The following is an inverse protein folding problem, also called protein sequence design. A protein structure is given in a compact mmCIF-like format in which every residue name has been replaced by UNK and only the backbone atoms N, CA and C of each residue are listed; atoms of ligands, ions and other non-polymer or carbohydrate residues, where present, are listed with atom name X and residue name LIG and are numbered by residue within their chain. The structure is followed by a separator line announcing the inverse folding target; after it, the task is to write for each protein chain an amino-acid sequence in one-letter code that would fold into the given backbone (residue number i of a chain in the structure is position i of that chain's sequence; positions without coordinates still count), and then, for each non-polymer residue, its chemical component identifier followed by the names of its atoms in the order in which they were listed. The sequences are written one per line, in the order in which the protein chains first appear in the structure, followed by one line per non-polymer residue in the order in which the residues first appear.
data_IF_743934776245
#
_entry.id   IF_743934776245
#
_cell.length_a   1.000
_cell.length_b   1.000
_cell.length_c   1.000
_cell.angle_alpha   90.00
_cell.angle_beta   90.00
_cell.angle_gamma   90.00
#
_symmetry.space_group_name_H-M   'P 1'
#
loop_
_entity.id
_entity.type
_entity.pdbx_description
1 polymer ?
#
# COMPACT_ATOMS: atom_id res chain seq x y z
N UNK A 1 -10.21 -29.59 31.19
CA UNK A 1 -11.37 -30.44 30.00
C UNK A 1 -10.55 -32.17 30.70
N UNK A 2 -10.98 -32.87 30.72
CA UNK A 2 -10.85 -34.03 31.33
C UNK A 2 -10.62 -35.15 30.42
N UNK A 3 -9.95 -35.96 30.12
CA UNK A 3 -9.91 -36.80 28.75
C UNK A 3 -9.43 -38.36 29.44
N UNK A 4 -10.07 -39.32 28.99
CA UNK A 4 -10.21 -40.88 29.02
C UNK A 4 -8.85 -41.27 27.86
N UNK A 5 -8.22 -42.34 28.21
CA UNK A 5 -7.59 -43.02 27.24
C UNK A 5 -7.43 -44.53 27.33
N UNK A 6 -7.36 -45.46 26.48
CA UNK A 6 -7.41 -46.91 26.23
C UNK A 6 -6.20 -47.83 26.38
N UNK A 7 -5.57 -48.43 27.55
CA UNK A 7 -4.37 -48.94 27.18
C UNK A 7 -4.67 -50.28 27.60
N UNK A 8 -4.40 -51.48 26.92
CA UNK A 8 -4.41 -52.98 27.11
C UNK A 8 -6.55 -53.17 27.35
N UNK A 9 -6.98 -53.10 26.87
CA UNK A 9 -8.41 -52.81 26.81
C UNK A 9 -8.88 -52.17 28.23
N UNK A 10 -8.33 -51.10 28.67
CA UNK A 10 -8.53 -50.76 30.25
C UNK A 10 -8.61 -48.99 30.20
N UNK A 11 -9.84 -48.53 30.46
CA UNK A 11 -9.74 -47.20 30.65
C UNK A 11 -9.06 -46.39 31.34
N UNK A 12 -7.86 -45.64 31.25
CA UNK A 12 -7.40 -44.87 32.34
C UNK A 12 -7.50 -43.37 31.85
N UNK A 13 -8.01 -42.46 33.14
CA UNK A 13 -7.95 -41.14 33.22
C UNK A 13 -8.66 -41.06 34.88
N UNK A 14 -9.13 -39.91 35.03
CA UNK A 14 -9.52 -38.77 34.46
C UNK A 14 -7.87 -37.91 33.56
N UNK A 15 -7.36 -37.86 32.80
CA UNK A 15 -5.71 -36.67 32.85
C UNK A 15 -6.49 -35.37 32.34
N UNK A 16 -5.65 -34.59 32.90
CA UNK A 16 -5.93 -32.98 32.15
C UNK A 16 -5.50 -32.93 30.93
N UNK A 17 -5.30 -31.76 30.29
CA UNK A 17 -5.21 -31.61 28.56
C UNK A 17 -3.54 -31.94 29.06
N UNK A 18 -2.33 -31.29 29.88
CA UNK A 18 -0.62 -31.50 29.89
C UNK A 18 -0.19 -32.84 30.27
N UNK A 19 -1.28 -33.41 31.18
CA UNK A 19 -0.84 -34.93 31.18
C UNK A 19 -1.27 -35.88 30.23
N UNK A 20 -2.36 -35.31 29.70
CA UNK A 20 -2.65 -36.33 27.83
C UNK A 20 -1.74 -35.98 26.79
N UNK A 21 -0.81 -34.57 26.83
CA UNK A 21 0.03 -34.33 25.84
C UNK A 21 1.15 -35.17 26.31
N UNK A 22 1.51 -34.96 27.35
CA UNK A 22 2.60 -35.88 27.86
C UNK A 22 2.82 -37.31 27.46
N UNK A 23 1.52 -37.97 27.69
CA UNK A 23 1.62 -39.41 27.51
C UNK A 23 1.25 -39.43 25.61
N UNK A 24 1.37 -38.53 25.07
CA UNK A 24 1.38 -38.72 23.47
C UNK A 24 2.81 -38.65 22.92
N UNK A 25 3.33 -37.59 23.95
CA UNK A 25 4.75 -37.30 23.65
C UNK A 25 5.97 -38.60 23.92
N UNK A 26 5.14 -39.05 24.85
CA UNK A 26 5.63 -40.80 25.60
C UNK A 26 5.88 -41.56 24.78
N UNK A 27 4.44 -41.20 23.73
CA UNK A 27 4.34 -42.68 22.30
C UNK A 27 3.33 -43.86 23.24
N UNK A 28 2.89 -43.19 24.31
CA UNK A 28 1.95 -44.48 25.27
C UNK A 28 0.42 -44.05 24.18
N UNK A 29 0.05 -42.64 24.30
CA UNK A 29 -0.75 -42.38 22.79
C UNK A 29 -0.59 -42.57 22.07
N UNK A 30 -1.01 -43.45 21.55
CA UNK A 30 -0.87 -43.10 19.68
C UNK A 30 -1.91 -42.55 18.94
N UNK A 31 -1.79 -42.76 17.28
CA UNK A 31 -3.36 -42.63 16.41
C UNK A 31 -4.21 -43.23 16.45
N UNK A 32 -4.03 -45.18 16.79
CA UNK A 32 -4.61 -45.61 17.15
C UNK A 32 -5.38 -45.77 18.59
N UNK A 33 -5.14 -45.05 19.38
CA UNK A 33 -5.41 -45.44 20.52
C UNK A 33 -6.95 -44.38 20.84
N UNK A 34 -7.31 -45.38 21.67
CA UNK A 34 -8.80 -44.58 21.99
C UNK A 34 -8.46 -43.96 23.27
N UNK A 35 -9.63 -42.89 22.50
CA UNK A 35 -9.78 -42.08 23.50
C UNK A 35 -11.17 -41.55 23.82
N UNK A 36 -11.51 -40.71 25.01
CA UNK A 36 -12.84 -39.98 24.93
C UNK A 36 -13.00 -39.37 26.28
N UNK A 37 -13.60 -38.23 26.44
CA UNK A 37 -14.04 -36.82 27.03
C UNK A 37 -15.50 -36.98 27.04
N UNK A 38 -15.80 -35.74 28.04
CA UNK A 38 -17.10 -35.55 28.13
C UNK A 38 -18.19 -34.95 27.30
N UNK A 39 -18.76 -35.55 26.51
CA UNK A 39 -19.49 -34.78 25.74
C UNK A 39 -19.79 -36.11 23.90
N UNK A 40 -18.36 -36.52 24.30
CA UNK A 40 -18.19 -37.91 23.07
C UNK A 40 -19.16 -38.72 23.35
N UNK A 41 -19.53 -39.10 22.23
CA UNK A 41 -21.13 -40.15 22.60
C UNK A 41 -20.12 -41.47 22.31
N UNK A 42 -18.99 -41.68 21.97
CA UNK A 42 -18.58 -42.98 22.11
C UNK A 42 -17.11 -43.08 21.96
N UNK A 43 -16.53 -43.69 22.17
CA UNK A 43 -14.34 -43.43 22.08
C UNK A 43 -14.14 -43.97 20.75
N UNK A 44 -13.34 -42.71 20.45
CA UNK A 44 -12.83 -42.71 19.38
C UNK A 44 -10.87 -43.04 18.92
N UNK A 45 -10.77 -43.24 17.89
CA UNK A 45 -9.66 -42.93 17.79
C UNK A 45 -8.49 -41.59 17.98
N UNK A 46 -7.54 -41.82 18.69
CA UNK A 46 -6.93 -40.11 18.80
C UNK A 46 -6.49 -39.46 17.47
N UNK A 47 -6.60 -40.21 16.37
CA UNK A 47 -5.97 -39.71 15.10
C UNK A 47 -7.34 -39.11 14.64
N UNK A 48 -8.71 -40.11 14.75
CA UNK A 48 -9.96 -39.52 14.08
C UNK A 48 -10.59 -37.96 14.90
N UNK A 49 -9.84 -37.80 16.47
CA UNK A 49 -10.76 -37.18 17.10
C UNK A 49 -9.89 -35.63 16.78
N UNK A 50 -10.93 -34.48 15.70
CA UNK A 50 -10.41 -33.42 15.03
C UNK A 50 -9.81 -32.36 15.55
N UNK A 51 -10.44 -32.11 17.43
CA UNK A 51 -10.33 -31.22 18.20
C UNK A 51 -9.55 -31.74 19.45
N UNK A 52 -9.10 -33.23 19.26
CA UNK A 52 -8.27 -34.13 20.43
C UNK A 52 -6.71 -32.88 20.75
N UNK A 53 -6.26 -32.35 21.73
CA UNK A 53 -5.10 -32.13 22.48
C UNK A 53 -3.99 -32.22 21.48
N UNK A 54 -3.03 -32.25 20.24
CA UNK A 54 -2.05 -32.73 19.22
C UNK A 54 -0.86 -32.15 20.13
N UNK A 55 0.19 -32.66 19.95
CA UNK A 55 1.55 -32.42 20.11
C UNK A 55 1.97 -31.75 18.88
N UNK A 56 2.36 -30.30 18.48
CA UNK A 56 2.86 -30.03 17.61
C UNK A 56 4.49 -30.99 17.40
N UNK A 57 4.43 -31.95 17.63
CA UNK A 57 6.00 -32.18 16.68
C UNK A 57 6.28 -31.18 15.43
N UNK A 58 7.41 -29.87 15.55
CA UNK A 58 7.98 -29.84 14.24
C UNK A 58 8.30 -31.12 13.31
N UNK A 59 7.92 -31.76 11.63
CA UNK A 59 9.13 -31.83 11.05
C UNK A 59 9.88 -32.14 11.46
N UNK A 60 10.12 -34.13 11.45
CA UNK A 60 11.63 -33.94 11.81
C UNK A 60 12.69 -33.60 10.27
N UNK A 61 13.72 -33.13 10.11
CA UNK A 61 14.74 -32.46 9.25
C UNK A 61 14.39 -34.08 8.73
N UNK A 62 14.38 -34.07 6.93
CA UNK A 62 15.31 -35.08 6.39
C UNK A 62 16.73 -35.46 6.99
N UNK A 63 16.70 -36.33 6.94
CA UNK A 63 18.55 -36.94 7.76
C UNK A 63 19.13 -36.98 6.75
N UNK A 64 19.27 -35.79 6.31
CA UNK A 64 20.96 -35.91 5.04
C UNK A 64 22.35 -36.23 5.81
N UNK A 65 22.55 -37.03 4.87
CA UNK A 65 23.58 -38.33 4.96
C UNK A 65 24.65 -36.88 5.19
N UNK A 66 25.78 -36.82 6.08
CA UNK A 66 26.38 -35.93 6.30
C UNK A 66 27.52 -36.11 5.27
N UNK A 67 27.37 -35.20 3.97
CA UNK A 67 28.01 -34.60 3.25
C UNK A 67 28.49 -32.66 3.82
N UNK A 68 29.54 -32.77 4.90
CA UNK A 68 30.02 -31.13 4.87
C UNK A 68 30.01 -30.11 3.97
N UNK A 69 29.28 -29.31 3.39
CA UNK A 69 29.63 -28.30 2.74
C UNK A 69 30.13 -27.36 3.02
N UNK A 70 31.01 -26.46 2.82
CA UNK A 70 32.15 -25.35 3.35
C UNK A 70 31.36 -24.78 3.99
N UNK A 71 31.47 -24.16 5.48
CA UNK A 71 30.46 -22.66 5.99
C UNK A 71 30.68 -21.44 4.72
N UNK A 72 28.96 -21.74 4.61
CA UNK A 72 28.28 -20.76 3.68
C UNK A 72 27.37 -20.19 5.25
N UNK A 73 26.73 -19.17 5.46
CA UNK A 73 26.03 -18.17 6.23
C UNK A 73 24.84 -18.90 5.86
N UNK A 74 24.11 -19.67 6.83
CA UNK A 74 23.00 -20.59 6.91
C UNK A 74 22.04 -19.53 6.95
N UNK A 75 21.58 -19.39 6.14
CA UNK A 75 19.91 -18.69 5.42
C UNK A 75 18.43 -19.13 6.34
N UNK A 76 18.76 -18.52 7.95
CA UNK A 76 17.77 -18.40 8.64
C UNK A 76 16.48 -18.75 7.71
N UNK A 77 16.24 -20.08 7.63
CA UNK A 77 14.54 -20.07 7.04
C UNK A 77 13.43 -19.18 7.83
N UNK A 78 13.48 -18.11 7.80
CA UNK A 78 12.24 -17.24 8.76
C UNK A 78 11.13 -17.75 8.19
N UNK A 79 10.17 -18.70 8.78
CA UNK A 79 9.06 -18.88 8.96
C UNK A 79 7.98 -17.78 8.73
N UNK A 80 7.82 -17.38 7.95
CA UNK A 80 7.19 -15.96 7.46
C UNK A 80 5.79 -15.98 8.23
N UNK A 81 5.56 -15.57 8.92
CA UNK A 81 4.47 -15.70 9.19
C UNK A 81 3.28 -14.44 8.36
N UNK A 82 2.61 -14.51 7.26
CA UNK A 82 1.91 -13.85 6.69
C UNK A 82 0.99 -12.79 7.94
N UNK A 83 1.70 -11.52 7.72
CA UNK A 83 0.89 -10.53 8.07
C UNK A 83 -0.62 -10.53 8.44
N UNK A 84 -1.36 -9.48 8.90
CA UNK A 84 -2.93 -9.24 8.65
C UNK A 84 -3.21 -7.90 7.63
N UNK A 85 -1.59 -7.64 7.64
CA UNK A 85 -2.11 -6.19 6.95
C UNK A 85 -2.68 -4.98 7.47
N UNK A 86 -3.05 -3.64 6.41
CA UNK A 86 -3.42 -2.70 7.63
C UNK A 86 -4.65 -3.15 7.38
N UNK A 87 -5.42 -1.57 8.41
CA UNK A 87 -6.89 -2.09 8.70
C UNK A 87 -7.76 -2.02 8.12
N UNK A 88 -7.71 -1.70 6.75
CA UNK A 88 -8.40 -1.54 5.76
C UNK A 88 -8.68 -3.17 5.00
N UNK A 89 -7.92 -3.71 5.72
CA UNK A 89 -7.82 -5.38 5.29
C UNK A 89 -8.37 -5.95 6.26
N UNK A 90 -8.23 -5.75 7.49
CA UNK A 90 -8.43 -6.49 8.92
C UNK A 90 -10.06 -6.83 9.18
N UNK A 91 -10.04 -5.30 8.79
CA UNK A 91 -11.31 -4.73 9.52
C UNK A 91 -12.76 -4.60 8.72
N UNK A 92 -12.32 -5.93 7.56
CA UNK A 92 -13.44 -5.41 6.60
C UNK A 92 -14.68 -5.51 6.52
N UNK A 93 -15.31 -6.09 7.93
CA UNK A 93 -16.51 -6.63 8.30
C UNK A 93 -17.10 -5.71 9.48
N UNK A 94 -16.44 -4.89 10.27
CA UNK A 94 -16.87 -4.65 11.74
C UNK A 94 -16.64 -3.43 11.63
N UNK A 95 -16.56 -2.34 11.15
CA UNK A 95 -16.17 -0.87 11.18
C UNK A 95 -16.87 0.07 9.97
N UNK A 96 -17.24 1.43 10.52
CA UNK A 96 -17.48 2.61 9.62
C UNK A 96 -16.23 2.48 8.55
N UNK A 97 -16.42 2.53 7.32
CA UNK A 97 -15.64 2.86 5.90
C UNK A 97 -14.92 3.80 6.54
N UNK A 98 -14.97 4.88 6.70
CA UNK A 98 -14.60 6.06 7.36
C UNK A 98 -14.01 6.18 8.69
N UNK A 99 -13.46 5.34 9.25
CA UNK A 99 -13.21 4.61 10.50
C UNK A 99 -11.48 3.86 10.37
N UNK A 100 -12.15 2.90 9.39
CA UNK A 100 -11.24 2.00 8.53
C UNK A 100 -9.86 3.08 7.91
N UNK A 101 -10.85 3.70 6.74
CA UNK A 101 -9.81 4.47 6.38
C UNK A 101 -9.10 5.48 6.73
N UNK A 102 -9.13 5.84 8.09
CA UNK A 102 -8.79 6.60 8.95
C UNK A 102 -7.47 5.97 9.81
N UNK A 103 -7.54 4.87 10.50
CA UNK A 103 -7.10 4.08 10.91
C UNK A 103 -6.10 3.60 10.23
N UNK A 104 -6.19 3.31 8.80
CA UNK A 104 -5.34 2.73 7.47
C UNK A 104 -4.38 4.16 7.75
N UNK A 105 -4.78 4.62 7.15
CA UNK A 105 -3.97 6.24 7.07
C UNK A 105 -3.05 6.26 7.92
N UNK A 106 -3.59 6.42 9.10
CA UNK A 106 -3.08 6.74 10.84
C UNK A 106 -1.62 5.90 10.78
N UNK A 107 -2.10 4.56 10.42
CA UNK A 107 -0.73 3.06 10.44
C UNK A 107 -0.31 3.31 9.24
N UNK A 108 -0.31 3.89 7.83
CA UNK A 108 0.62 3.75 7.15
C UNK A 108 1.42 5.37 7.39
N UNK A 109 1.31 6.50 8.37
CA UNK A 109 1.30 7.67 8.20
C UNK A 109 2.67 7.62 9.23
N UNK A 110 1.97 6.87 10.59
CA UNK A 110 2.73 7.13 12.01
C UNK A 110 2.81 5.85 12.48
N UNK A 111 2.67 4.83 12.02
CA UNK A 111 2.96 3.54 12.52
C UNK A 111 3.84 2.79 11.21
N UNK A 112 4.36 3.49 10.16
CA UNK A 112 4.81 2.87 8.69
C UNK A 112 5.51 1.69 9.12
N UNK A 113 6.27 1.38 9.35
CA UNK A 113 7.29 0.52 10.12
C UNK A 113 6.30 -1.18 10.57
N UNK A 114 5.64 -0.70 11.27
CA UNK A 114 5.11 -1.79 11.55
C UNK A 114 3.68 -2.50 10.99
N UNK A 115 2.84 -1.29 9.84
CA UNK A 115 1.98 -1.10 9.23
C UNK A 115 2.69 -2.29 7.73
N UNK A 116 3.80 -2.01 7.23
CA UNK A 116 4.40 -2.52 5.80
C UNK A 116 5.38 -4.08 6.42
N UNK A 117 5.56 -3.88 7.60
CA UNK A 117 6.60 -5.36 8.57
C UNK A 117 5.15 -6.24 7.91
N UNK A 118 3.89 -6.24 8.46
CA UNK A 118 3.01 -7.00 8.12
C UNK A 118 2.05 -6.94 6.83
N UNK A 119 2.47 -6.56 6.14
CA UNK A 119 1.62 -6.33 4.66
C UNK A 119 1.68 -7.79 4.02
N UNK A 120 0.57 -8.25 3.91
CA UNK A 120 0.28 -9.40 3.08
C UNK A 120 1.03 -9.88 1.53
N UNK A 121 1.65 -10.40 1.64
CA UNK A 121 2.21 -10.62 0.16
C UNK A 121 1.35 -11.53 -0.75
N UNK A 122 0.30 -11.99 -0.86
CA UNK A 122 -0.91 -12.50 -1.68
C UNK A 122 -1.40 -12.08 -1.04
N UNK A 123 -2.76 -12.60 -1.94
CA UNK A 123 -3.98 -12.57 -1.56
C UNK A 123 -5.10 -11.38 -2.70
N UNK A 124 -6.43 -11.10 -2.20
CA UNK A 124 -7.36 -10.05 -3.23
C UNK A 124 -6.41 -8.63 -3.63
N UNK A 125 -5.96 -8.06 -4.51
CA UNK A 125 -5.33 -6.90 -4.76
C UNK A 125 -6.63 -5.82 -4.46
N UNK A 126 -7.91 -5.90 -4.89
CA UNK A 126 -8.62 -5.50 -5.29
C UNK A 126 -9.06 -4.25 -3.62
N UNK A 127 -8.61 -4.81 -2.25
CA UNK A 127 -8.33 -4.42 -1.06
C UNK A 127 -7.47 -3.32 -1.53
N UNK A 128 -6.38 -3.18 -1.36
CA UNK A 128 -5.28 -2.03 -1.39
C UNK A 128 -5.96 -0.95 -2.72
N UNK A 129 -6.45 -1.67 -3.58
CA UNK A 129 -7.16 -0.67 -4.76
C UNK A 129 -8.03 0.12 -4.62
N UNK A 130 -8.81 -1.26 -3.66
CA UNK A 130 -9.95 0.50 -3.06
C UNK A 130 -10.54 1.23 -1.98
N UNK A 131 -8.69 0.71 -1.24
CA UNK A 131 -8.53 1.91 -0.58
C UNK A 131 -7.83 3.17 -0.86
N UNK A 132 -6.72 2.73 -2.19
CA UNK A 132 -6.03 3.81 -2.91
C UNK A 132 -7.38 4.87 -3.68
N UNK A 133 -8.64 4.39 -4.23
CA UNK A 133 -9.55 4.73 -5.03
C UNK A 133 -10.51 5.60 -3.95
N UNK A 134 -11.06 5.09 -2.92
CA UNK A 134 -12.12 5.46 -1.62
C UNK A 134 -10.80 6.84 -1.44
N UNK A 135 -9.67 6.71 -0.69
CA UNK A 135 -8.83 7.90 -0.42
C UNK A 135 -8.68 9.05 -1.18
N UNK A 136 -8.25 8.55 -3.18
CA UNK A 136 -8.12 9.58 -4.08
C UNK A 136 -9.46 10.22 -3.87
N UNK A 137 -11.12 9.62 -4.36
CA UNK A 137 -11.76 10.29 -4.40
C UNK A 137 -12.32 11.41 -3.36
N UNK A 138 -11.81 11.60 -1.64
CA UNK A 138 -11.90 12.68 -0.99
C UNK A 138 -10.87 13.30 -1.25
N UNK A 139 -9.88 13.33 -1.46
CA UNK A 139 -8.87 14.21 -2.11
C UNK A 139 -9.16 14.79 -3.66
N UNK A 140 -9.65 14.31 -4.01
CA UNK A 140 -10.44 14.76 -5.69
C UNK A 140 -11.14 15.84 -5.06
N UNK A 141 -12.09 15.98 -4.45
CA UNK A 141 -13.34 16.48 -3.87
C UNK A 141 -12.66 17.36 -2.95
N UNK A 142 -11.75 17.51 -2.37
CA UNK A 142 -11.07 19.10 -1.59
C UNK A 142 -10.44 19.77 -2.49
N UNK A 143 -9.45 18.78 -3.32
CA UNK A 143 -8.71 19.45 -4.72
C UNK A 143 -9.77 20.28 -5.59
N UNK A 144 -10.74 19.41 -6.44
CA UNK A 144 -11.81 20.47 -7.03
C UNK A 144 -12.46 21.51 -6.38
N UNK A 145 -13.04 21.53 -4.91
CA UNK A 145 -13.75 22.40 -3.93
C UNK A 145 -12.55 23.78 -4.29
N UNK A 146 -11.21 23.76 -3.65
CA UNK A 146 -10.38 24.37 -3.55
C UNK A 146 -10.09 25.31 -5.00
N UNK A 147 -9.74 24.47 -6.56
CA UNK A 147 -9.91 25.31 -7.03
C UNK A 147 -10.88 25.72 -7.44
N UNK A 148 -12.21 25.27 -7.42
CA UNK A 148 -13.24 26.57 -7.86
C UNK A 148 -13.16 27.78 -7.11
N UNK A 149 -13.02 27.75 -6.32
CA UNK A 149 -13.20 28.85 -5.22
C UNK A 149 -12.10 29.09 -5.70
N UNK A 150 -10.92 29.27 -5.96
CA UNK A 150 -9.43 29.76 -6.65
C UNK A 150 -9.65 30.65 -7.79
N UNK A 151 -10.72 30.04 -8.47
CA UNK A 151 -11.12 30.28 -9.89
C UNK A 151 -12.18 31.78 -9.52
N UNK A 152 -12.92 31.13 -8.83
CA UNK A 152 -14.32 32.18 -8.49
C UNK A 152 -13.85 33.24 -8.06
N UNK A 153 -13.01 33.58 -7.10
CA UNK A 153 -11.67 34.47 -6.17
C UNK A 153 -10.94 35.11 -6.46
N UNK A 154 -10.46 34.58 -7.47
CA UNK A 154 -9.06 35.40 -8.62
C UNK A 154 -9.28 35.34 -9.62
N UNK A 155 -10.17 35.09 -10.42
CA UNK A 155 -10.21 34.47 -11.85
C UNK A 155 -9.40 33.53 -11.82
N UNK A 156 -9.91 32.33 -13.81
CA UNK A 156 -9.14 31.37 -13.93
C UNK A 156 -7.95 31.77 -14.69
N UNK A 157 -7.51 33.20 -15.29
CA UNK A 157 -6.92 33.54 -15.72
C UNK A 157 -5.22 33.49 -14.95
N UNK A 158 -5.68 33.81 -13.61
CA UNK A 158 -4.76 34.06 -12.17
C UNK A 158 -4.28 32.42 -11.80
N UNK A 159 -5.19 31.88 -11.47
CA UNK A 159 -5.38 30.73 -11.22
C UNK A 159 -4.22 29.34 -12.60
N UNK A 160 -4.34 29.80 -13.68
CA UNK A 160 -3.88 29.01 -14.57
C UNK A 160 -2.27 29.43 -14.76
N UNK A 161 -1.65 30.69 -14.30
CA UNK A 161 -0.82 31.11 -14.72
C UNK A 161 0.34 30.35 -13.77
N UNK A 162 -0.91 30.12 -12.45
CA UNK A 162 0.25 29.45 -11.07
C UNK A 162 0.22 27.79 -11.46
N UNK A 163 -0.65 27.28 -12.28
CA UNK A 163 -0.19 25.80 -12.47
C UNK A 163 0.33 25.42 -14.11
N UNK A 164 0.31 26.02 -14.96
CA UNK A 164 0.87 26.27 -16.04
C UNK A 164 2.41 25.93 -15.94
N UNK A 165 3.25 25.90 -16.76
CA UNK A 165 4.46 25.57 -17.00
C UNK A 165 4.48 27.79 -17.47
N UNK A 166 5.62 28.11 -17.24
CA UNK A 166 5.57 29.59 -17.84
C UNK A 166 6.24 29.72 -19.06
N UNK A 167 6.32 28.34 -19.90
CA UNK A 167 6.95 28.15 -21.41
C UNK A 167 5.74 28.43 -22.21
N UNK A 168 4.01 27.86 -21.69
CA UNK A 168 3.39 27.54 -22.55
C UNK A 168 3.38 29.21 -22.80
N UNK A 169 2.91 29.30 -24.24
CA UNK A 169 2.88 31.13 -24.78
C UNK A 169 1.52 31.16 -24.37
N UNK A 170 0.96 31.99 -23.08
CA UNK A 170 0.24 32.31 -22.54
C UNK A 170 -0.96 33.08 -23.31
N UNK A 171 -0.63 33.99 -24.08
CA UNK A 171 -1.03 34.52 -25.02
C UNK A 171 -2.59 33.81 -26.17
N UNK A 172 -1.93 32.45 -26.56
CA UNK A 172 -2.69 32.04 -26.71
C UNK A 172 -3.77 31.25 -26.07
N UNK A 173 -3.17 30.46 -25.14
CA UNK A 173 -4.17 30.03 -23.46
C UNK A 173 -5.19 31.18 -23.01
N UNK A 174 -4.62 32.36 -23.10
CA UNK A 174 -5.32 33.55 -22.59
C UNK A 174 -6.42 33.99 -23.80
N UNK A 175 -6.24 34.29 -25.16
CA UNK A 175 -7.01 34.01 -26.00
C UNK A 175 -8.29 32.94 -26.16
N UNK A 176 -7.72 31.67 -26.39
CA UNK A 176 -9.07 31.04 -25.91
C UNK A 176 -10.26 31.03 -24.80
N UNK A 177 -9.37 31.19 -23.69
CA UNK A 177 -9.93 31.40 -22.02
C UNK A 177 -11.13 32.57 -22.43
N UNK A 178 -10.32 33.51 -22.92
CA UNK A 178 -11.07 35.00 -23.03
C UNK A 178 -11.76 34.96 -24.04
N UNK A 179 -11.93 34.20 -24.86
CA UNK A 179 -13.09 34.50 -26.01
C UNK A 179 -14.28 33.60 -26.01
N UNK A 180 -13.83 31.75 -24.73
CA UNK A 180 -14.68 30.59 -24.90
C UNK A 180 -14.93 30.52 -23.13
N UNK A 181 -14.55 31.01 -22.13
CA UNK A 181 -14.54 30.30 -21.22
C UNK A 181 -15.33 31.42 -19.74
N UNK A 182 -15.89 32.31 -20.63
CA UNK A 182 -16.43 33.33 -19.21
C UNK A 182 -17.90 32.61 -18.53
N UNK A 183 -18.11 31.89 -19.28
CA UNK A 183 -19.54 31.24 -18.69
C UNK A 183 -18.73 30.19 -17.65
N UNK A 184 -19.86 30.37 -16.34
CA UNK A 184 -19.75 29.80 -15.26
C UNK A 184 -20.03 28.00 -15.34
N UNK A 185 -20.48 27.81 -16.98
CA UNK A 185 -21.08 26.20 -17.11
C UNK A 185 -19.97 25.52 -17.45
N UNK A 186 -18.69 26.63 -18.00
CA UNK A 186 -17.80 25.94 -18.96
C UNK A 186 -16.80 25.45 -17.91
N UNK A 187 -16.65 26.62 -16.54
CA UNK A 187 -15.54 26.20 -15.79
C UNK A 187 -16.46 24.62 -14.82
N UNK A 188 -17.83 24.81 -14.52
CA UNK A 188 -17.73 23.59 -13.94
C UNK A 188 -17.72 22.28 -14.87
N UNK A 189 -17.74 22.27 -16.10
CA UNK A 189 -17.70 21.15 -17.28
C UNK A 189 -16.38 21.27 -16.77
N UNK A 190 -15.59 21.70 -17.16
CA UNK A 190 -14.16 21.43 -16.96
C UNK A 190 -13.80 21.21 -15.99
N UNK A 191 -13.96 21.43 -14.45
CA UNK A 191 -13.48 20.95 -13.56
C UNK A 191 -14.34 18.81 -13.86
N UNK A 192 -15.67 19.30 -13.75
CA UNK A 192 -16.04 17.73 -14.34
C UNK A 192 -15.01 17.00 -15.11
N UNK A 193 -14.45 17.26 -16.24
CA UNK A 193 -13.97 16.24 -16.90
C UNK A 193 -12.58 16.16 -16.48
N UNK A 194 -12.24 16.90 -15.36
CA UNK A 194 -11.08 17.02 -14.80
C UNK A 194 -10.69 16.02 -13.75
N UNK A 195 -12.15 15.82 -12.96
CA UNK A 195 -12.35 14.90 -12.12
C UNK A 195 -12.94 13.22 -12.64
N UNK A 196 -13.52 13.20 -13.72
CA UNK A 196 -13.56 12.09 -14.73
C UNK A 196 -12.14 11.56 -15.10
N UNK A 197 -11.52 12.40 -15.47
CA UNK A 197 -10.44 11.90 -15.80
C UNK A 197 -9.43 11.42 -14.93
N UNK A 198 -9.26 11.71 -13.83
CA UNK A 198 -8.25 12.06 -12.79
C UNK A 198 -9.24 10.47 -12.13
N UNK A 199 -10.11 10.24 -12.39
CA UNK A 199 -11.17 8.84 -11.21
C UNK A 199 -10.69 7.93 -12.24
N UNK A 200 -10.68 7.90 -14.09
CA UNK A 200 -9.77 6.92 -14.26
C UNK A 200 -8.66 6.60 -14.47
N UNK A 201 -7.84 7.64 -14.33
CA UNK A 201 -6.56 7.31 -14.38
C UNK A 201 -5.83 7.23 -12.69
N UNK A 202 -6.39 7.04 -11.93
CA UNK A 202 -5.78 6.41 -10.67
C UNK A 202 -5.60 5.08 -10.42
N UNK A 203 -6.36 4.01 -11.19
CA UNK A 203 -5.84 2.74 -11.02
C UNK A 203 -4.69 2.09 -12.31
N UNK A 204 -4.85 3.12 -13.16
CA UNK A 204 -3.87 2.64 -14.30
C UNK A 204 -2.69 3.58 -13.77
N UNK A 205 -1.84 4.62 -12.82
CA UNK A 205 -1.20 5.32 -12.43
C UNK A 205 -0.66 4.51 -11.59
N UNK A 206 -1.86 3.90 -10.39
CA UNK A 206 -0.88 3.08 -9.48
C UNK A 206 0.08 1.67 -9.94
N UNK A 207 -0.44 1.23 -10.80
CA UNK A 207 0.03 -0.16 -11.73
C UNK A 207 1.29 0.70 -12.37
N UNK A 208 1.34 1.55 -13.13
CA UNK A 208 2.34 2.20 -13.80
C UNK A 208 3.70 2.28 -12.87
N UNK A 209 2.89 3.35 -11.39
CA UNK A 209 4.18 3.22 -10.84
C UNK A 209 4.70 2.31 -10.03
N UNK A 210 3.74 1.57 -9.52
CA UNK A 210 4.48 0.20 -8.88
C UNK A 210 4.88 -0.67 -9.74
N UNK A 211 4.85 -0.58 -10.96
CA UNK A 211 5.40 -1.39 -12.44
C UNK A 211 7.00 -0.80 -12.17
N UNK A 212 7.38 0.47 -12.03
CA UNK A 212 8.42 1.07 -12.24
C UNK A 212 9.04 0.85 -11.19
N UNK A 213 8.99 1.08 -10.22
CA UNK A 213 9.41 1.13 -8.99
C UNK A 213 10.16 -0.58 -8.68
N UNK A 214 8.90 -1.59 -9.06
CA UNK A 214 9.30 -3.17 -8.73
C UNK A 214 10.12 -3.29 -9.67
N UNK A 215 10.62 -2.89 -11.25
CA UNK A 215 11.62 -2.88 -12.13
C UNK A 215 12.74 -2.46 -11.32
N UNK A 216 12.87 -1.23 -10.71
CA UNK A 216 13.90 -0.68 -9.98
C UNK A 216 14.78 -1.09 -9.29
N UNK A 217 13.94 -1.81 -7.81
CA UNK A 217 14.22 -2.94 -6.96
C UNK A 217 14.67 -4.02 -7.41
N UNK A 218 14.36 -4.74 -9.37
CA UNK A 218 14.65 -5.98 -9.53
C UNK A 218 15.96 -5.79 -10.26
N UNK A 219 16.25 -4.30 -11.17
CA UNK A 219 17.57 -4.17 -11.52
C UNK A 219 19.00 -3.87 -10.45
N UNK A 220 18.28 -3.11 -9.31
CA UNK A 220 19.06 -2.82 -7.73
C UNK A 220 19.31 -4.10 -7.31
N UNK A 221 18.64 -5.33 -7.68
CA UNK A 221 19.06 -6.84 -6.54
C UNK A 221 18.15 -6.47 -5.40
N UNK A 222 17.06 -5.33 -5.28
CA UNK A 222 16.32 -5.33 -4.15
C UNK A 222 15.14 -6.02 -3.65
N UNK A 223 14.08 -5.91 -4.91
CA UNK A 223 13.18 -7.04 -5.61
C UNK A 223 13.52 -8.18 -4.58
N UNK A 224 13.13 -8.04 -3.15
CA UNK A 224 12.64 -9.65 -2.38
C UNK A 224 11.55 -10.01 -2.03
N UNK A 225 10.43 -9.60 -2.85
CA UNK A 225 8.95 -9.73 -2.59
C UNK A 225 8.11 -9.90 -3.89
N UNK A 226 6.95 -10.70 -4.38
CA UNK A 226 7.34 -10.33 -6.08
C UNK A 226 5.96 -8.96 -6.01
N UNK A 227 5.88 -8.46 -7.34
CA UNK A 227 5.40 -7.26 -8.02
C UNK A 227 3.90 -7.24 -6.66
N UNK A 228 3.12 -7.73 -6.83
CA UNK A 228 1.98 -7.74 -6.00
C UNK A 228 2.40 -6.90 -4.51
N UNK A 229 3.13 -7.34 -4.08
CA UNK A 229 3.78 -6.97 -2.53
C UNK A 229 3.78 -5.33 -3.11
N UNK A 230 5.11 -4.88 -3.90
CA UNK A 230 4.84 -3.51 -4.13
C UNK A 230 3.98 -2.77 -4.40
N UNK A 231 2.59 -2.79 -5.27
CA UNK A 231 1.55 -2.84 -5.70
C UNK A 231 0.59 -2.57 -4.17
N UNK A 232 0.88 -3.31 -3.52
CA UNK A 232 -0.23 -3.12 -2.42
C UNK A 232 0.81 -1.83 -1.74
N UNK A 233 1.80 -1.45 -1.38
CA UNK A 233 2.59 -1.24 -0.67
C UNK A 233 2.31 0.79 -1.65
N UNK A 234 2.46 0.42 -2.74
CA UNK A 234 2.12 1.49 -3.58
C UNK A 234 0.84 2.41 -3.32
N UNK A 235 0.09 1.49 -3.75
CA UNK A 235 -1.37 1.81 -3.20
C UNK A 235 -1.90 2.22 -1.65
N UNK A 236 -1.40 1.36 -0.85
CA UNK A 236 -1.42 2.18 0.40
C UNK A 236 -0.60 3.43 1.12
N UNK A 237 0.47 3.96 0.37
CA UNK A 237 1.10 5.14 0.82
C UNK A 237 0.43 5.82 -0.27
N UNK A 238 0.18 5.89 -1.66
CA UNK A 238 -0.16 6.73 -2.56
C UNK A 238 -1.65 7.12 -1.94
N UNK A 239 -2.68 6.56 -1.30
CA UNK A 239 -4.12 6.92 -0.92
C UNK A 239 -3.98 7.61 0.29
N UNK A 240 -2.96 7.34 1.62
CA UNK A 240 -2.69 7.74 2.24
C UNK A 240 -1.72 9.42 2.75
N UNK A 241 -1.42 9.14 1.40
CA UNK A 241 -0.60 10.69 1.21
C UNK A 241 -1.55 11.46 0.55
N UNK A 242 -2.79 11.27 0.12
CA UNK A 242 -3.79 12.05 -0.53
C UNK A 242 -4.24 13.10 0.89
N UNK A 243 -4.00 12.83 2.23
CA UNK A 243 -4.21 13.40 3.29
C UNK A 243 -3.43 14.68 3.42
N UNK A 244 -2.44 14.71 3.18
CA UNK A 244 -1.33 15.80 3.50
C UNK A 244 -1.75 17.02 2.00
N UNK A 245 -2.42 16.46 0.58
CA UNK A 245 -3.31 17.19 -0.35
C UNK A 245 -4.67 17.60 0.28
N UNK A 246 -5.35 16.93 1.14
CA UNK A 246 -6.44 17.47 1.72
C UNK A 246 -6.11 18.65 2.38
N UNK A 247 -5.25 18.67 3.41
CA UNK A 247 -5.13 19.34 4.59
C UNK A 247 -4.31 20.53 3.99
N UNK A 248 -3.48 20.75 2.49
CA UNK A 248 -3.46 22.05 1.72
C UNK A 248 -3.91 22.27 1.27
N UNK A 249 -5.22 21.53 0.68
CA UNK A 249 -6.45 22.39 0.10
C UNK A 249 -7.51 22.83 0.98
N UNK A 250 -7.72 22.22 2.41
CA UNK A 250 -8.46 23.32 3.10
C UNK A 250 -7.71 24.48 4.21
N UNK A 251 -6.29 24.17 4.11
CA UNK A 251 -5.71 25.60 4.52
C UNK A 251 -5.49 26.53 3.53
N UNK A 252 -5.98 26.26 2.47
CA UNK A 252 -6.04 27.06 0.95
C UNK A 252 -7.23 28.00 0.82
N UNK A 253 -8.02 27.26 1.24
CA UNK A 253 -10.06 27.59 1.50
C UNK A 253 -9.78 28.79 2.47
N UNK A 254 -9.11 27.93 3.77
CA UNK A 254 -8.89 28.87 4.89
C UNK A 254 -8.62 30.14 4.38
N UNK A 255 -7.26 30.31 4.03
CA UNK A 255 -6.24 31.53 3.76
C UNK A 255 -7.53 32.43 2.90
N UNK A 256 -7.99 31.82 1.90
CA UNK A 256 -8.85 32.48 0.55
C UNK A 256 -10.00 33.15 2.07
N UNK A 257 -10.61 32.65 2.75
CA UNK A 257 -12.11 33.12 3.24
C UNK A 257 -10.99 34.19 4.20
N UNK A 258 -10.22 34.07 4.79
CA UNK A 258 -9.80 35.21 5.59
C UNK A 258 -9.45 36.58 4.65
N UNK A 259 -9.11 36.28 3.64
CA UNK A 259 -8.81 37.37 2.53
C UNK A 259 -7.09 37.42 2.35
N UNK A 260 -6.33 35.96 2.73
CA UNK A 260 -5.06 35.92 2.78
C UNK A 260 -4.69 34.88 2.00
N UNK A 261 -3.14 35.30 1.21
CA UNK A 261 -2.66 34.37 0.32
C UNK A 261 -1.72 32.92 1.76
N UNK A 262 -1.95 32.54 1.13
CA UNK A 262 -0.88 30.52 1.50
C UNK A 262 0.46 31.51 1.60
N UNK A 263 0.96 31.80 0.64
CA UNK A 263 2.63 32.32 0.95
C UNK A 263 3.15 31.25 1.63
N UNK A 264 4.52 31.94 2.98
CA UNK A 264 5.36 30.94 3.01
C UNK A 264 4.77 30.21 3.96
N UNK A 265 3.15 29.65 4.24
CA UNK A 265 3.04 28.56 5.44
C UNK A 265 2.50 27.37 3.90
N UNK A 266 1.82 27.55 2.88
CA UNK A 266 1.67 26.59 1.75
C UNK A 266 2.66 25.84 1.76
N UNK A 267 4.35 27.02 1.69
CA UNK A 267 5.74 26.44 1.05
C UNK A 267 5.72 25.27 1.98
N UNK A 268 5.84 26.13 2.96
CA UNK A 268 6.34 24.71 4.31
C UNK A 268 5.45 23.52 4.50
N UNK A 269 4.08 23.50 4.25
CA UNK A 269 3.23 22.72 3.91
C UNK A 269 3.83 21.52 2.74
N UNK A 270 3.99 22.19 1.88
CA UNK A 270 4.18 21.56 0.97
C UNK A 270 5.33 20.80 1.21
N UNK A 271 6.71 21.28 1.01
CA UNK A 271 8.01 20.96 1.46
C UNK A 271 8.11 20.16 2.76
N UNK A 272 7.61 20.21 3.80
CA UNK A 272 7.29 19.55 5.04
C UNK A 272 6.60 17.85 4.45
N UNK A 273 5.02 18.28 3.83
CA UNK A 273 4.28 17.18 3.66
C UNK A 273 5.16 16.15 2.47
N UNK A 274 6.15 16.69 1.59
CA UNK A 274 6.96 15.93 0.23
C UNK A 274 8.07 15.12 1.48
N UNK A 275 8.78 15.89 2.60
CA UNK A 275 9.96 15.49 3.37
C UNK A 275 8.96 14.32 4.01
N UNK A 276 8.02 13.92 4.51
CA UNK A 276 7.14 13.23 5.25
C UNK A 276 6.89 11.98 4.23
N UNK A 277 6.64 12.08 3.26
CA UNK A 277 5.83 11.39 1.71
C UNK A 277 7.21 10.53 1.75
N UNK A 278 8.74 11.71 0.95
CA UNK A 278 9.33 10.46 1.01
C UNK A 278 9.55 9.87 2.04
N UNK A 279 9.78 9.88 3.34
CA UNK A 279 10.41 9.35 4.73
C UNK A 279 9.55 7.91 4.44
N UNK A 280 8.07 7.56 4.53
CA UNK A 280 7.11 7.29 4.44
C UNK A 280 7.46 6.03 3.21
N UNK A 281 7.64 6.52 2.23
CA UNK A 281 8.28 5.35 1.04
C UNK A 281 9.28 4.93 1.49
N UNK A 282 10.23 5.51 1.96
CA UNK A 282 11.59 5.34 1.79
C UNK A 282 11.32 4.03 3.14
N UNK A 283 10.92 3.90 4.18
CA UNK A 283 10.74 3.47 5.40
C UNK A 283 9.79 2.17 4.71
N UNK A 284 8.54 2.01 3.90
CA UNK A 284 7.15 1.40 3.71
C UNK A 284 8.37 0.24 3.09
N UNK A 285 9.10 0.73 1.66
CA UNK A 285 9.78 0.06 0.71
C UNK A 285 10.83 -0.86 1.42
N UNK A 286 11.76 -0.33 2.18
CA UNK A 286 12.65 -1.16 3.41
C UNK A 286 12.23 -2.04 4.26
N UNK A 287 10.86 -2.06 5.12
CA UNK A 287 9.87 -3.11 5.64
C UNK A 287 9.77 -4.01 4.45
N UNK A 288 8.78 -3.30 3.82
CA UNK A 288 8.59 -4.64 2.78
C UNK A 288 9.10 -5.22 1.96
N UNK A 289 10.28 -4.95 1.84
CA UNK A 289 11.43 -5.51 1.11
C UNK A 289 12.69 -6.22 1.62
N UNK A 290 12.69 -6.12 3.09
CA UNK A 290 13.61 -6.25 3.69
C UNK A 290 14.94 -5.66 3.54
N UNK A 291 15.12 -4.70 2.90
CA UNK A 291 16.30 -3.91 2.49
C UNK A 291 16.56 -3.08 3.17
N UNK A 292 17.76 -2.15 3.38
CA UNK A 292 18.31 -0.93 3.47
C UNK A 292 17.89 0.14 3.45
N UNK A 293 17.68 0.99 4.18
CA UNK A 293 16.94 2.91 3.54
C UNK A 293 17.98 3.03 2.57
N UNK A 294 19.00 3.09 2.45
CA UNK A 294 19.89 3.21 1.30
C UNK A 294 19.30 3.11 0.42
N UNK A 295 19.28 1.36 0.24
CA UNK A 295 18.72 0.90 -1.14
C UNK A 295 17.33 0.87 -1.51
N UNK A 296 16.39 1.40 -0.32
CA UNK A 296 15.23 1.68 -1.04
C UNK A 296 15.32 3.18 -1.75
N UNK A 297 16.22 4.45 -1.26
CA UNK A 297 16.05 5.63 -1.55
C UNK A 297 16.98 4.92 -2.93
N UNK A 298 17.58 4.53 -3.20
CA UNK A 298 18.11 4.45 -4.33
C UNK A 298 17.21 3.80 -5.55
N UNK A 299 16.77 2.63 -5.29
CA UNK A 299 15.63 2.22 -6.07
C UNK A 299 14.61 3.61 -6.63
N UNK A 300 14.24 4.53 -5.49
CA UNK A 300 13.33 6.08 -5.44
C UNK A 300 14.05 6.68 -6.32
N UNK A 301 15.40 6.96 -5.96
CA UNK A 301 15.93 8.13 -7.20
C UNK A 301 16.28 7.58 -8.44
N UNK A 302 16.16 6.47 -9.22
CA UNK A 302 16.12 5.74 -10.46
C UNK A 302 14.52 6.60 -10.55
N UNK A 303 13.46 6.67 -10.39
CA UNK A 303 12.71 6.84 -10.83
C UNK A 303 12.82 8.65 -11.27
N UNK A 304 13.21 9.37 -10.33
CA UNK A 304 13.74 10.57 -11.34
C UNK A 304 14.75 10.84 -12.18
N UNK A 305 15.77 10.03 -12.22
CA UNK A 305 16.88 10.02 -13.38
C UNK A 305 16.05 9.23 -14.84
N UNK A 306 14.77 8.18 -14.32
CA UNK A 306 13.82 7.92 -15.87
C UNK A 306 13.12 9.32 -15.89
N UNK A 307 12.67 10.05 -15.33
CA UNK A 307 12.03 10.94 -15.38
C UNK A 307 12.18 11.89 -15.76
N UNK A 308 13.41 12.55 -15.38
CA UNK A 308 14.30 13.43 -15.91
C UNK A 308 15.22 12.85 -17.49
N UNK A 309 15.26 11.75 -18.00
CA UNK A 309 15.82 11.02 -19.11
C UNK A 309 14.53 11.48 -20.04
N UNK A 310 13.69 10.91 -19.41
CA UNK A 310 12.10 11.04 -20.22
C UNK A 310 11.56 12.50 -20.38
N UNK A 311 11.69 13.32 -19.92
CA UNK A 311 11.56 14.78 -20.30
C UNK A 311 12.73 15.61 -20.83
N UNK A 312 14.17 15.27 -20.88
CA UNK A 312 15.05 15.92 -21.86
C UNK A 312 14.80 15.16 -23.01
N UNK A 313 14.42 13.97 -23.55
CA UNK A 313 14.21 13.37 -24.67
C UNK A 313 12.66 13.58 -25.45
N UNK A 314 11.92 13.68 -24.57
CA UNK A 314 10.60 14.29 -25.20
C UNK A 314 11.01 16.18 -25.54
N UNK A 315 11.86 16.68 -24.64
CA UNK A 315 12.12 18.50 -25.02
C UNK A 315 13.18 18.30 -26.54
N UNK A 316 13.74 17.21 -26.63
CA UNK A 316 14.29 17.18 -27.77
C UNK A 316 13.75 16.40 -28.94
N UNK A 317 12.70 15.80 -29.05
CA UNK A 317 12.18 15.15 -29.64
C UNK A 317 11.23 15.74 -30.65
N UNK A 318 10.46 16.30 -29.34
CA UNK A 318 8.81 16.95 -29.81
C UNK A 318 9.68 17.90 -30.89
N UNK A 319 10.35 18.82 -30.57
CA UNK A 319 10.82 20.14 -31.70
C UNK A 319 11.29 19.40 -33.00
N UNK A 320 12.20 18.57 -32.85
CA UNK A 320 12.66 17.78 -34.48
C UNK A 320 11.33 17.03 -34.81
N UNK A 321 10.32 16.74 -34.04
CA UNK A 321 8.82 15.87 -34.74
C UNK A 321 8.01 17.19 -35.84
N UNK A 322 8.14 17.87 -35.14
CA UNK A 322 7.45 19.43 -35.53
C UNK A 322 7.99 20.37 -36.66
N UNK A 323 9.61 20.17 -36.22
CA UNK A 323 10.04 20.47 -37.61
C UNK A 323 10.09 19.55 -39.16
N UNK A 324 10.19 18.38 -38.54
CA UNK A 324 10.18 17.18 -39.67
C UNK A 324 8.32 17.45 -40.53
N UNK A 325 7.68 17.42 -39.53
CA UNK A 325 6.03 17.74 -40.17
C UNK A 325 5.95 19.03 -40.65
N UNK A 326 6.43 20.13 -40.48
CA UNK A 326 6.59 21.59 -40.82
C UNK A 326 7.07 21.15 -42.28
N UNK A 327 8.07 20.33 -42.47
CA UNK A 327 9.17 20.51 -43.81
C UNK A 327 8.22 19.70 -44.85
N UNK A 328 7.42 18.77 -44.10
CA UNK A 328 6.88 17.98 -45.30
C UNK A 328 5.28 18.09 -45.87
N UNK A 329 5.04 19.69 -45.06
CA UNK A 329 4.04 20.43 -46.10
C UNK A 329 4.40 21.53 -47.38
#
# INVERSE_FOLDING_TARGET
MEWYYEIDGQPKGPVGIDEFLERVREGVIGEETLVWRKGMIDWLEYGAVSDAPRVVTPPRLPEVASVVPPLGVAEEVVVEVEGDGPAWERDAGHHNVFARLGTTCAEVMMDTTRCFRSLRQRGNLGMAVSYALFAQVIGLVFFSADLWLGIRNRGLEVVLKEVLPRQVEVEMVQRFISEKMTSPAITVLLVGVFVVVNLLLIPVQSVVLSGILHLNLRMTGAARRPFETTFRLVSYVNGSVTIIGVISSLTSMMAMALGRSMGLAGALIGVGGFMWMLFVLVTALSETHRISGVRALGALSLIVIEFVILAVGLAVLLPAVMALMAAAK
#
